data_IF_372561640224
#
_entry.id   IF_372561640224
#
_cell.length_a   1.000
_cell.length_b   1.000
_cell.length_c   1.000
_cell.angle_alpha   90.00
_cell.angle_beta   90.00
_cell.angle_gamma   90.00
#
_symmetry.space_group_name_H-M   'P 1'
#
loop_
_entity.id
_entity.type
_entity.pdbx_description
1 polymer ?
#
# COMPACT_ATOMS: atom_id res chain seq x y z
N UNK A 1 -2.56 -1.13 34.70
CA UNK A 1 -3.42 -1.03 33.53
C UNK A 1 -3.17 -1.11 32.36
N UNK A 2 -2.51 -2.47 31.53
CA UNK A 2 -2.06 -2.29 30.32
C UNK A 2 -3.29 -1.99 28.58
N UNK A 3 -3.92 -0.67 28.51
CA UNK A 3 -4.17 -0.69 27.57
C UNK A 3 -3.54 -1.56 26.56
N UNK A 4 -3.94 -2.52 25.89
CA UNK A 4 -3.80 -3.41 24.62
C UNK A 4 -4.25 -2.71 23.53
N UNK A 5 -3.62 -1.80 23.23
CA UNK A 5 -4.20 -1.28 21.46
C UNK A 5 -3.33 -2.36 20.15
N UNK A 6 -4.74 -3.27 20.35
CA UNK A 6 -4.82 -4.13 19.31
C UNK A 6 -4.30 -3.70 18.27
N UNK A 7 -2.91 -4.04 17.48
CA UNK A 7 -2.66 -3.60 16.66
C UNK A 7 -3.48 -4.28 15.73
N UNK A 8 -4.62 -3.63 15.13
CA UNK A 8 -4.98 -3.89 13.95
C UNK A 8 -4.35 -3.78 12.98
N UNK A 9 -4.00 -5.23 12.52
CA UNK A 9 -3.51 -5.59 10.54
C UNK A 9 -4.27 -5.04 10.06
N UNK A 10 -4.40 -4.24 9.05
CA UNK A 10 -4.89 -3.70 7.98
C UNK A 10 -4.60 -4.32 6.83
N UNK A 11 -5.33 -5.47 6.03
CA UNK A 11 -4.97 -6.19 4.96
C UNK A 11 -5.22 -4.97 3.86
N UNK A 12 -3.57 -5.36 2.94
CA UNK A 12 -3.32 -4.68 1.57
C UNK A 12 -4.63 -4.63 0.71
N UNK A 13 -5.38 -5.56 0.79
CA UNK A 13 -6.64 -5.18 -0.32
C UNK A 13 -7.70 -4.27 0.38
N UNK A 14 -7.81 -3.84 1.72
CA UNK A 14 -8.56 -2.94 2.19
C UNK A 14 -7.70 -1.34 1.95
N UNK A 15 -6.84 -1.48 2.41
CA UNK A 15 -5.77 -0.19 1.95
C UNK A 15 -6.50 -0.05 0.29
N UNK A 16 -6.14 -1.25 -0.23
CA UNK A 16 -6.00 -0.19 -1.48
C UNK A 16 -7.64 -0.31 -2.05
N UNK A 17 -8.65 -0.83 -1.39
CA UNK A 17 -9.73 -0.70 -1.55
C UNK A 17 -10.38 0.81 -1.22
N UNK A 18 -9.99 0.93 0.01
CA UNK A 18 -10.09 2.29 0.37
C UNK A 18 -9.40 4.11 -0.59
N UNK A 19 -8.56 3.81 -1.07
CA UNK A 19 -7.81 4.45 -1.98
C UNK A 19 -8.61 4.46 -3.45
N UNK A 20 -9.02 2.89 -3.63
CA UNK A 20 -9.75 3.19 -4.97
C UNK A 20 -10.96 3.59 -4.99
N UNK A 21 -11.93 3.81 -3.68
CA UNK A 21 -12.89 4.20 -3.19
C UNK A 21 -13.12 5.81 -3.15
N UNK A 22 -12.00 6.40 -2.64
CA UNK A 22 -11.28 7.83 -2.33
C UNK A 22 -11.32 8.68 -3.59
N UNK A 23 -10.53 7.90 -4.57
CA UNK A 23 -10.32 8.76 -5.85
C UNK A 23 -10.89 8.00 -7.01
N UNK A 24 -12.60 7.48 -6.58
CA UNK A 24 -13.24 7.06 -7.29
C UNK A 24 -12.46 5.99 -8.51
N UNK A 25 -11.64 4.87 -8.66
CA UNK A 25 -10.99 4.83 -9.93
C UNK A 25 -11.90 3.21 -9.48
N UNK A 26 -12.02 2.81 -10.53
CA UNK A 26 -12.75 1.50 -10.98
C UNK A 26 -11.97 0.02 -11.33
N UNK A 27 -12.15 -1.12 -11.21
CA UNK A 27 -11.20 -2.32 -11.24
C UNK A 27 -10.86 -2.02 -12.53
N UNK A 28 -11.77 -1.72 -13.33
CA UNK A 28 -11.67 -2.17 -15.04
C UNK A 28 -10.48 -1.19 -15.39
N UNK A 29 -10.91 0.12 -14.98
CA UNK A 29 -9.58 1.22 -15.05
C UNK A 29 -8.27 0.71 -14.65
N UNK A 30 -7.63 0.27 -13.73
CA UNK A 30 -6.80 -0.54 -13.17
C UNK A 30 -6.35 -1.59 -13.96
N UNK A 31 -7.02 -2.67 -14.16
CA UNK A 31 -7.16 -3.71 -15.41
C UNK A 31 -6.44 -3.05 -16.60
N UNK A 32 -7.11 -2.67 -17.31
CA UNK A 32 -6.66 -1.57 -18.68
C UNK A 32 -5.32 -1.31 -18.60
N UNK A 33 -4.79 -0.28 -17.69
CA UNK A 33 -3.62 0.10 -16.87
C UNK A 33 -2.30 -0.80 -16.46
N UNK A 34 -2.82 -1.75 -15.41
CA UNK A 34 -1.46 -2.65 -15.46
C UNK A 34 -1.43 -3.97 -16.03
N UNK A 35 -2.46 -4.12 -17.08
CA UNK A 35 -2.36 -5.79 -17.70
C UNK A 35 -3.29 -6.93 -16.75
N UNK A 36 -3.37 -6.57 -15.45
CA UNK A 36 -3.83 -7.33 -14.05
C UNK A 36 -5.25 -7.97 -14.83
N UNK A 37 -5.85 -9.14 -15.08
CA UNK A 37 -7.59 -8.96 -15.26
C UNK A 37 -8.08 -8.50 -14.21
N UNK A 38 -9.30 -8.09 -14.64
CA UNK A 38 -10.22 -7.11 -13.56
C UNK A 38 -11.01 -8.29 -12.61
N UNK A 39 -11.33 -9.70 -12.95
CA UNK A 39 -11.44 -10.65 -12.38
C UNK A 39 -10.58 -10.65 -11.39
N UNK A 40 -9.42 -10.79 -11.68
CA UNK A 40 -8.23 -11.09 -10.59
C UNK A 40 -8.30 -9.75 -9.47
N UNK A 41 -8.72 -8.67 -9.87
CA UNK A 41 -8.75 -7.43 -9.09
C UNK A 41 -9.79 -7.82 -7.83
N UNK A 42 -10.92 -7.73 -8.80
CA UNK A 42 -12.15 -8.01 -8.08
C UNK A 42 -11.90 -9.26 -7.12
N UNK A 43 -11.56 -10.46 -7.19
CA UNK A 43 -11.35 -11.86 -5.96
C UNK A 43 -10.53 -11.10 -5.36
N UNK A 44 -9.31 -10.19 -5.54
CA UNK A 44 -8.66 -10.00 -4.21
C UNK A 44 -9.01 -8.63 -4.06
N UNK A 45 -9.49 -7.88 -4.06
CA UNK A 45 -10.59 -7.16 -3.47
C UNK A 45 -11.32 -7.82 -2.45
N UNK A 46 -12.41 -8.31 -2.44
CA UNK A 46 -13.03 -9.23 -2.05
C UNK A 46 -12.61 -10.24 -0.77
N UNK A 47 -11.05 -10.31 -1.15
CA UNK A 47 -10.44 -11.26 -0.14
C UNK A 47 -10.77 -13.13 -0.47
N UNK A 48 -11.11 -13.19 -1.62
CA UNK A 48 -10.95 -14.54 -2.75
C UNK A 48 -10.19 -15.08 -2.94
N UNK A 49 -8.99 -14.10 -3.15
CA UNK A 49 -7.74 -14.68 -3.69
C UNK A 49 -6.77 -13.47 -3.75
N UNK A 50 -5.36 -13.65 -3.39
CA UNK A 50 -4.33 -13.28 -3.21
C UNK A 50 -3.79 -12.90 -4.40
N UNK A 51 -3.14 -11.39 -4.89
CA UNK A 51 -2.71 -11.01 -6.23
C UNK A 51 -1.24 -11.56 -5.66
N UNK A 52 -0.38 -12.34 -6.67
CA UNK A 52 1.13 -12.24 -7.38
C UNK A 52 1.80 -10.78 -6.95
N UNK A 53 3.07 -11.21 -6.33
CA UNK A 53 3.75 -9.23 -5.86
C UNK A 53 4.03 -8.98 -7.43
N UNK A 54 4.18 -9.46 -8.45
CA UNK A 54 3.78 -8.64 -9.28
C UNK A 54 2.94 -7.73 -9.81
N UNK A 55 1.73 -8.72 -9.54
CA UNK A 55 0.19 -8.32 -10.68
C UNK A 55 0.19 -7.32 -8.94
N UNK A 56 0.69 -7.14 -7.85
CA UNK A 56 0.38 -6.11 -6.89
C UNK A 56 1.22 -4.94 -7.53
N UNK A 57 2.22 -4.52 -7.39
CA UNK A 57 3.36 -3.99 -8.16
C UNK A 57 3.27 -3.19 -9.02
N UNK A 58 2.36 -3.60 -10.18
CA UNK A 58 1.96 -3.60 -11.64
C UNK A 58 0.59 -2.62 -11.29
N UNK A 59 -0.50 -3.13 -10.44
CA UNK A 59 -1.72 -2.52 -9.99
C UNK A 59 -1.55 -0.88 -9.33
N UNK A 60 -0.79 -0.98 -8.43
CA UNK A 60 0.72 0.54 -7.29
C UNK A 60 0.44 1.29 -8.65
N UNK A 61 1.62 1.17 -9.89
CA UNK A 61 2.10 1.94 -10.67
C UNK A 61 1.11 2.06 -11.72
N UNK A 62 -0.19 1.65 -12.00
CA UNK A 62 -1.30 2.06 -12.82
C UNK A 62 -2.23 2.68 -12.23
N UNK A 63 -2.07 3.39 -10.82
CA UNK A 63 -2.18 3.87 -9.88
C UNK A 63 -2.38 5.83 -10.20
N UNK A 64 -3.53 6.57 -10.58
CA UNK A 64 -3.13 7.95 -10.29
C UNK A 64 -2.28 8.31 -9.27
N UNK A 65 -1.22 9.55 -9.72
CA UNK A 65 -0.01 9.93 -8.64
C UNK A 65 -0.36 10.04 -8.02
N UNK A 66 -1.35 10.68 -7.80
CA UNK A 66 -2.18 11.28 -5.82
C UNK A 66 -2.69 10.19 -5.54
N UNK A 67 -3.19 9.28 -5.69
CA UNK A 67 -3.83 7.43 -5.24
C UNK A 67 -2.57 6.84 -5.15
N UNK A 68 -1.87 6.66 -5.82
CA UNK A 68 -0.28 5.99 -5.49
C UNK A 68 0.65 7.12 -4.28
N UNK A 69 0.16 8.07 -3.68
CA UNK A 69 0.92 8.41 -3.18
C UNK A 69 0.30 8.42 -1.20
N UNK A 70 -0.87 8.39 -1.52
CA UNK A 70 -2.18 7.80 -0.70
C UNK A 70 -1.82 6.61 -0.30
N UNK A 71 -2.00 5.58 -1.08
CA UNK A 71 -1.35 4.05 -1.22
C UNK A 71 -0.13 4.14 -0.12
N UNK A 72 1.12 4.56 -0.48
CA UNK A 72 2.33 4.92 0.26
C UNK A 72 2.19 5.47 1.53
N UNK A 73 1.55 6.13 1.99
CA UNK A 73 1.41 6.89 3.22
C UNK A 73 0.55 5.82 4.08
N UNK A 74 -0.54 5.40 3.71
CA UNK A 74 -1.20 4.43 4.87
C UNK A 74 -0.50 3.38 4.51
N UNK A 75 0.04 2.45 3.35
CA UNK A 75 1.28 1.66 3.94
C UNK A 75 2.28 1.73 4.74
N UNK A 76 2.78 3.07 5.09
CA UNK A 76 3.88 3.68 5.98
C UNK A 76 3.21 3.89 7.58
N UNK A 77 2.30 4.23 7.32
CA UNK A 77 1.33 4.36 8.50
C UNK A 77 0.50 3.55 9.31
N UNK A 78 0.24 2.19 8.48
CA UNK A 78 -0.11 0.89 8.88
C UNK A 78 0.80 -0.51 9.31
N UNK A 79 1.03 0.40 10.42
CA UNK A 79 2.12 -1.26 11.17
C UNK A 79 1.51 -2.41 10.67
N UNK A 80 1.99 -3.21 10.52
CA UNK A 80 2.15 -4.69 10.10
C UNK A 80 0.80 -5.24 9.11
N UNK A 81 0.92 -5.06 7.87
CA UNK A 81 -0.09 -5.38 6.73
C UNK A 81 1.06 -6.91 6.94
N UNK A 82 -0.22 -7.92 6.91
CA UNK A 82 0.37 -9.49 6.31
C UNK A 82 0.69 -9.72 4.98
N UNK A 83 1.43 -9.09 4.52
CA UNK A 83 1.63 -9.74 2.88
C UNK A 83 3.11 -10.49 3.45
N UNK A 84 3.47 -10.96 2.64
CA UNK A 84 4.94 -11.61 2.29
C UNK A 84 5.68 -10.59 2.54
N UNK A 85 6.40 -10.76 3.55
CA UNK A 85 7.68 -9.62 4.21
C UNK A 85 8.53 -8.92 3.04
N UNK A 86 8.95 -10.16 1.88
CA UNK A 86 9.64 -9.81 0.32
C UNK A 86 8.71 -9.03 -0.31
N UNK A 87 7.21 -8.84 -0.42
CA UNK A 87 6.53 -8.43 -1.21
C UNK A 87 6.30 -7.02 -0.66
N UNK A 88 6.01 -6.22 0.50
CA UNK A 88 5.97 -5.67 0.97
C UNK A 88 7.12 -4.57 1.38
N UNK A 89 8.19 -5.44 1.51
CA UNK A 89 9.68 -4.53 1.25
C UNK A 89 9.79 -4.16 0.25
N UNK A 90 9.52 -4.73 -1.09
CA UNK A 90 9.89 -4.64 -2.41
C UNK A 90 9.09 -3.24 -2.63
N UNK A 91 7.33 -3.56 -2.26
CA UNK A 91 6.27 -2.30 -2.74
C UNK A 91 6.68 -1.24 -2.04
N UNK A 92 7.48 -0.89 -0.94
CA UNK A 92 7.96 -0.14 -0.10
C UNK A 92 9.10 0.51 -0.56
N UNK A 93 9.91 -0.30 -1.01
CA UNK A 93 11.35 0.07 -1.61
C UNK A 93 10.84 0.76 -2.90
N UNK A 94 9.90 -0.19 -3.77
CA UNK A 94 9.78 0.54 -5.08
C UNK A 94 8.87 1.90 -4.91
N UNK A 95 8.12 2.01 -4.02
CA UNK A 95 7.28 3.23 -3.52
C UNK A 95 8.23 4.58 -3.26
N UNK A 96 9.20 4.09 -2.22
CA UNK A 96 10.48 5.05 -1.85
C UNK A 96 10.93 5.72 -3.13
N UNK A 97 11.33 4.64 -3.95
CA UNK A 97 12.61 5.37 -4.74
C UNK A 97 11.86 5.98 -5.90
N UNK A 98 10.29 5.69 -6.51
CA UNK A 98 9.92 6.42 -7.20
C UNK A 98 9.39 8.13 -6.76
N UNK A 99 8.64 7.74 -5.14
CA UNK A 99 8.73 9.02 -4.65
C UNK A 99 9.26 10.17 -4.24
N UNK A 100 10.92 9.68 -4.25
CA UNK A 100 11.83 10.57 -4.19
C UNK A 100 12.11 11.34 -5.47
N UNK A 101 11.63 10.38 -6.90
CA UNK A 101 12.14 10.87 -7.87
C UNK A 101 10.77 12.28 -8.28
N UNK A 102 10.18 12.01 -7.60
CA UNK A 102 8.93 13.01 -7.88
C UNK A 102 8.34 14.37 -6.97
N UNK A 103 8.98 14.49 -5.95
CA UNK A 103 8.55 15.27 -4.97
C UNK A 103 10.00 15.56 -4.49
N UNK A 104 9.62 17.23 -3.54
CA UNK A 104 11.23 18.04 -3.09
C UNK A 104 11.90 16.92 -1.75
N UNK A 105 13.17 17.32 -1.30
CA UNK A 105 13.63 16.33 -0.64
C UNK A 105 13.21 16.84 0.90
N UNK A 106 11.83 18.17 1.18
CA UNK A 106 11.15 18.07 2.57
C UNK A 106 10.32 17.14 2.19
N UNK A 107 9.51 16.89 1.16
CA UNK A 107 8.41 15.69 1.05
C UNK A 107 8.72 14.90 1.47
N UNK A 108 10.32 14.14 0.44
CA UNK A 108 10.44 12.86 0.25
C UNK A 108 10.63 12.36 2.15
N UNK A 109 11.42 13.40 3.09
CA UNK A 109 11.90 13.26 4.72
C UNK A 109 10.99 13.15 5.49
N UNK A 110 9.52 14.00 5.04
CA UNK A 110 8.26 13.59 5.61
C UNK A 110 7.44 12.26 5.76
N UNK A 111 7.48 11.74 4.35
CA UNK A 111 7.06 10.37 4.23
C UNK A 111 8.15 8.92 4.59
N UNK A 112 9.51 9.35 3.89
CA UNK A 112 10.33 8.59 5.14
C UNK A 112 9.86 8.36 6.54
N UNK A 113 10.06 9.26 7.23
CA UNK A 113 9.53 9.67 8.63
C UNK A 113 8.48 8.70 9.13
N UNK A 114 7.19 9.65 8.48
CA UNK A 114 6.00 8.13 8.75
C UNK A 114 6.17 6.57 8.53
N UNK A 115 7.13 6.24 7.45
CA UNK A 115 7.53 5.14 7.64
C UNK A 115 8.53 4.34 8.59
N UNK A 116 9.51 4.86 8.28
CA UNK A 116 10.00 4.95 9.99
C UNK A 116 9.67 4.72 11.43
N UNK A 117 8.61 5.71 11.53
CA UNK A 117 7.83 5.88 12.68
C UNK A 117 7.34 4.94 12.74
N UNK A 118 5.88 4.13 11.66
CA UNK A 118 4.94 3.33 11.32
C UNK A 118 5.73 2.11 12.02
N UNK A 119 6.94 1.99 11.54
CA UNK A 119 7.90 0.56 11.60
C UNK A 119 8.31 0.50 13.04
N UNK A 120 8.83 1.24 13.26
CA UNK A 120 9.33 1.36 15.14
C UNK A 120 8.07 1.13 16.42
N UNK A 121 6.93 1.92 15.82
CA UNK A 121 5.80 1.30 16.48
C UNK A 121 5.52 -0.09 16.54
N UNK A 122 5.45 -0.84 15.42
CA UNK A 122 5.33 -2.35 15.02
C UNK A 122 5.88 -3.11 15.70
N UNK A 123 7.51 -2.91 15.65
CA UNK A 123 8.34 -3.16 16.67
C UNK A 123 8.25 -2.95 18.29
N UNK A 124 7.92 -2.13 18.89
CA UNK A 124 7.56 -1.93 20.21
C UNK A 124 6.74 -2.62 20.58
N UNK A 125 5.77 -3.48 19.65
CA UNK A 125 4.69 -4.04 20.19
C UNK A 125 4.56 -5.48 19.89
N UNK A 126 6.29 -6.03 18.92
CA UNK A 126 6.02 -7.77 19.13
C UNK A 126 6.86 -8.23 19.90
#
# INVERSE_FOLDING_TARGET
MVTSTDVRVIPLRDVLRAVMEEYAIRASELSAKSGVPESSISKFLSGSSDLRTTDVDAIRTALPDEARMHLLQLLGHCGSVPVDENARLLLVLSGIREYAQMCSTAQFQEVLGAIIEGRAKALEHA
#
